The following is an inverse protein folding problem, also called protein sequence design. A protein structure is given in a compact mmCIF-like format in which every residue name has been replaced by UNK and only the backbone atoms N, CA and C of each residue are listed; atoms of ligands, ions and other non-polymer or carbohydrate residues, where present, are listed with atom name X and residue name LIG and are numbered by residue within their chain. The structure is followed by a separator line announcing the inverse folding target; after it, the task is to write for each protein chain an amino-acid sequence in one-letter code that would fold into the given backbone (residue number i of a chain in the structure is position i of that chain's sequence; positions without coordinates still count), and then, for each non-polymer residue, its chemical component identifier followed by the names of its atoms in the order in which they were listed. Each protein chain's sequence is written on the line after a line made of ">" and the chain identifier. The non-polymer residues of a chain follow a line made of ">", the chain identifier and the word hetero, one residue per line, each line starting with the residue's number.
data_IF_469362829065
#
_entry.id   IF_469362829065
#
_cell.length_a   1.000
_cell.length_b   1.000
_cell.length_c   1.000
_cell.angle_alpha   90.00
_cell.angle_beta   90.00
_cell.angle_gamma   90.00
#
_symmetry.space_group_name_H-M   'P 1'
#
loop_
_entity.id
_entity.type
_entity.pdbx_description
1 polymer ?
#
# COMPACT_ATOMS: atom_id res chain seq x y z
N UNK A 1 -9.09 -2.92 10.41
CA UNK A 1 -8.87 -2.84 8.89
C UNK A 1 -7.97 -1.07 9.45
N UNK A 2 -7.32 -1.09 8.73
CA UNK A 2 -6.05 0.18 8.59
C UNK A 2 -6.49 1.19 6.64
N UNK A 3 -6.00 1.24 6.69
CA UNK A 3 -5.93 1.80 5.27
C UNK A 3 -6.54 1.19 4.19
N UNK A 4 -7.08 2.18 3.11
CA UNK A 4 -7.80 2.09 2.23
C UNK A 4 -7.32 2.36 0.88
N UNK A 5 -7.52 1.70 -0.53
CA UNK A 5 -7.71 2.82 -1.62
C UNK A 5 -8.44 1.64 -2.88
N UNK A 6 -8.51 2.43 -3.91
CA UNK A 6 -8.99 1.75 -5.11
C UNK A 6 -8.20 1.48 -5.80
N UNK A 7 -8.15 0.70 -6.99
CA UNK A 7 -8.14 0.29 -8.42
C UNK A 7 -8.44 1.49 -9.22
N UNK A 8 -7.92 1.79 -10.44
CA UNK A 8 -7.86 3.26 -11.03
C UNK A 8 -9.34 3.77 -11.63
N UNK A 9 -9.59 2.05 -12.26
CA UNK A 9 -11.05 1.74 -12.83
C UNK A 9 -12.28 1.33 -11.78
N UNK A 10 -11.91 2.10 -10.29
CA UNK A 10 -12.54 1.49 -9.09
C UNK A 10 -13.57 0.15 -8.92
N UNK A 11 -13.07 -0.66 -9.51
CA UNK A 11 -13.80 -1.76 -10.11
C UNK A 11 -13.33 -3.05 -8.80
N UNK A 12 -11.63 -2.52 -7.89
CA UNK A 12 -11.52 -3.02 -6.79
C UNK A 12 -11.10 -2.03 -5.82
N UNK A 13 -11.46 -2.69 -4.26
CA UNK A 13 -10.94 -2.03 -3.30
C UNK A 13 -10.22 -3.05 -2.36
N UNK A 14 -8.72 -2.44 -2.25
CA UNK A 14 -7.78 -2.78 -1.12
C UNK A 14 -7.83 -1.86 0.32
N UNK A 15 -8.22 -2.82 1.39
CA UNK A 15 -7.95 -2.55 2.40
C UNK A 15 -6.90 -3.65 3.72
N UNK A 16 -5.88 -2.81 3.81
CA UNK A 16 -5.21 -2.96 4.72
C UNK A 16 -5.03 -3.47 6.24
N UNK A 17 -4.61 -4.97 6.78
CA UNK A 17 -4.97 -5.19 8.10
C UNK A 17 -3.92 -4.88 8.94
N UNK A 18 -4.04 -3.79 10.19
CA UNK A 18 -3.02 -3.63 11.13
C UNK A 18 -3.24 -4.67 12.38
N UNK A 19 -3.47 -6.18 11.64
CA UNK A 19 -3.28 -7.30 12.93
C UNK A 19 -1.72 -8.04 13.18
N UNK A 20 -1.19 -7.86 13.76
CA UNK A 20 0.52 -8.72 13.92
C UNK A 20 0.01 -9.84 13.47
N UNK A 21 -1.31 -10.56 14.16
CA UNK A 21 -0.83 -12.03 13.83
C UNK A 21 -1.46 -12.22 12.08
N UNK A 22 -2.16 -11.19 11.79
CA UNK A 22 -2.93 -11.16 10.43
C UNK A 22 -2.14 -9.73 9.70
N UNK A 23 -0.91 -9.92 9.29
CA UNK A 23 -0.63 -8.44 8.28
C UNK A 23 -0.93 -8.55 6.86
N UNK A 24 -2.08 -8.57 6.85
CA UNK A 24 -2.01 -9.13 4.76
C UNK A 24 -2.82 -6.92 4.71
N UNK A 25 -2.91 -7.08 3.45
CA UNK A 25 -3.84 -6.43 2.41
C UNK A 25 -5.08 -7.66 1.81
N UNK A 26 -5.92 -7.44 2.04
CA UNK A 26 -7.64 -7.50 1.01
C UNK A 26 -7.92 -6.99 0.19
N UNK A 27 -8.52 -7.69 -0.92
CA UNK A 27 -9.45 -6.83 -1.86
C UNK A 27 -10.20 -7.47 -1.80
N UNK A 28 -11.20 -6.50 -2.67
CA UNK A 28 -12.71 -6.49 -2.81
C UNK A 28 -13.07 -5.90 -3.99
N UNK A 29 -14.26 -7.24 -4.66
CA UNK A 29 -14.72 -6.25 -6.05
C UNK A 29 -15.71 -5.38 -5.06
N UNK A 30 -15.35 -4.38 -6.34
CA UNK A 30 -16.56 -3.22 -5.76
C UNK A 30 -17.93 -3.35 -7.03
N UNK A 31 -19.03 -3.95 -6.42
CA UNK A 31 -20.21 -3.96 -7.08
C UNK A 31 -20.89 -2.58 -7.51
N UNK A 32 -21.68 -2.14 -8.16
CA UNK A 32 -22.54 -1.07 -8.99
C UNK A 32 -23.23 -0.44 -7.68
N UNK A 33 -23.70 -0.89 -6.88
CA UNK A 33 -24.18 -0.29 -5.45
C UNK A 33 -23.05 0.62 -5.13
N UNK A 34 -22.10 0.18 -5.06
CA UNK A 34 -20.48 0.64 -4.42
C UNK A 34 -20.57 -0.45 -2.84
N UNK A 35 -21.45 -1.88 -2.87
CA UNK A 35 -20.61 -2.79 -1.64
C UNK A 35 -19.53 -3.57 -2.55
N UNK A 36 -19.17 -3.69 -1.57
CA UNK A 36 -18.02 -4.79 -1.53
C UNK A 36 -18.23 -5.88 -1.38
N UNK A 37 -17.51 -7.25 -2.49
CA UNK A 37 -17.91 -8.28 -2.26
C UNK A 37 -16.95 -8.96 -2.59
N UNK A 38 -16.66 -10.76 -2.36
CA UNK A 38 -15.53 -11.35 -3.11
C UNK A 38 -14.26 -11.11 -2.19
N UNK A 39 -14.33 -10.91 -0.77
CA UNK A 39 -12.89 -10.75 -0.27
C UNK A 39 -12.23 -11.79 -0.18
N UNK A 40 -11.00 -11.19 -0.65
CA UNK A 40 -9.61 -12.09 -0.64
C UNK A 40 -8.60 -11.70 -0.25
N UNK A 41 -7.63 -12.99 0.52
CA UNK A 41 -6.31 -11.96 0.56
C UNK A 41 -5.48 -11.59 -0.74
N UNK A 42 -5.03 -10.31 -0.54
CA UNK A 42 -4.31 -9.41 -1.80
C UNK A 42 -2.82 -9.91 -1.83
N UNK A 43 -2.25 -9.79 -0.66
CA UNK A 43 -0.92 -9.73 0.02
C UNK A 43 -0.90 -10.22 1.41
N UNK A 44 0.06 -11.30 1.68
CA UNK A 44 0.43 -11.83 2.87
C UNK A 44 1.99 -11.18 3.01
N UNK A 45 2.19 -10.38 4.14
CA UNK A 45 3.29 -9.78 4.99
C UNK A 45 3.88 -11.19 6.01
N UNK A 46 3.15 -11.65 6.37
CA UNK A 46 3.64 -12.25 7.79
C UNK A 46 4.95 -13.08 7.55
N UNK A 47 5.84 -13.03 6.57
CA UNK A 47 7.02 -13.57 6.42
C UNK A 47 7.86 -12.31 6.49
N UNK A 48 7.30 -11.08 6.09
CA UNK A 48 8.30 -9.83 6.45
C UNK A 48 7.61 -9.73 8.32
N UNK A 49 6.84 -9.56 8.53
CA UNK A 49 6.48 -8.99 9.81
C UNK A 49 7.33 -9.41 10.68
N UNK A 50 8.28 -10.66 10.10
CA UNK A 50 9.08 -11.42 11.27
C UNK A 50 10.67 -10.96 11.53
N UNK A 51 11.16 -9.66 11.27
CA UNK A 51 12.21 -9.09 11.31
C UNK A 51 12.07 -7.54 10.79
N UNK A 52 11.04 -7.15 10.70
CA UNK A 52 10.97 -5.54 9.84
C UNK A 52 10.19 -4.96 10.48
N UNK A 53 10.24 -3.80 11.12
CA UNK A 53 9.02 -2.64 11.75
C UNK A 53 7.82 -2.50 10.86
N UNK A 54 7.14 -2.19 11.54
CA UNK A 54 5.37 -1.82 10.95
C UNK A 54 4.66 -2.78 10.58
N UNK A 55 3.50 -2.51 10.75
CA UNK A 55 2.40 -3.31 9.82
C UNK A 55 1.86 -2.77 8.79
N UNK A 56 0.92 -3.39 8.00
CA UNK A 56 -0.07 -3.07 7.16
C UNK A 56 -0.90 -1.70 7.58
N UNK A 57 -0.16 -0.66 7.01
CA UNK A 57 -1.23 0.94 7.61
C UNK A 57 -2.04 1.70 6.14
N UNK A 58 -1.34 2.76 6.18
CA UNK A 58 -1.51 3.75 4.29
C UNK A 58 -1.27 3.12 3.44
N UNK A 59 -2.16 3.13 2.35
CA UNK A 59 -1.55 2.87 1.20
C UNK A 59 -1.84 4.17 -0.24
N UNK A 60 -1.61 3.53 -1.33
CA UNK A 60 -1.83 4.92 -2.43
C UNK A 60 -2.04 3.37 -3.14
N UNK A 61 -2.78 3.69 -4.42
CA UNK A 61 -3.01 3.25 -5.96
C UNK A 61 -2.51 4.37 -6.92
N UNK A 62 -1.43 3.64 -7.87
CA UNK A 62 -0.75 4.17 -9.40
C UNK A 62 -1.58 4.34 -9.84
N UNK A 63 -1.24 4.76 -11.56
CA UNK A 63 -2.42 4.69 -12.38
C UNK A 63 -2.56 3.74 -13.32
N UNK A 64 -1.15 2.94 -13.19
CA UNK A 64 -0.65 1.41 -13.51
C UNK A 64 -1.32 0.06 -12.49
N UNK A 65 -1.91 0.85 -11.62
CA UNK A 65 -2.94 0.25 -10.64
C UNK A 65 -1.52 -0.75 -10.10
N UNK A 66 -0.65 -0.28 -9.86
CA UNK A 66 0.43 -0.74 -8.59
C UNK A 66 -0.32 -0.16 -7.50
N UNK A 67 -0.12 -0.83 -6.20
CA UNK A 67 -0.51 -0.40 -4.55
C UNK A 67 0.83 -0.18 -3.94
N UNK A 68 1.43 1.12 -3.73
CA UNK A 68 2.22 1.53 -2.62
C UNK A 68 1.30 1.66 -0.96
N UNK A 69 1.99 0.35 -0.36
CA UNK A 69 1.35 -0.04 1.00
C UNK A 69 2.37 0.39 2.09
N UNK A 70 2.11 0.87 3.08
CA UNK A 70 2.97 1.17 3.94
C UNK A 70 2.93 -0.62 4.78
N UNK A 71 3.89 -0.89 5.18
CA UNK A 71 4.05 -2.47 6.25
C UNK A 71 5.50 -2.49 6.43
N UNK A 72 5.61 -3.92 6.94
CA UNK A 72 7.12 -4.17 7.20
C UNK A 72 8.28 -3.66 6.57
N UNK A 73 8.78 -2.95 6.71
CA UNK A 73 10.27 -2.28 6.52
C UNK A 73 10.08 -1.07 5.65
N UNK A 74 8.71 -0.39 5.41
CA UNK A 74 8.77 0.73 4.90
C UNK A 74 7.54 0.77 3.61
N UNK A 75 7.64 0.57 2.51
CA UNK A 75 6.38 1.10 1.66
C UNK A 75 6.77 0.02 0.56
N UNK A 76 5.88 -1.33 1.04
CA UNK A 76 5.78 -2.52 -0.09
C UNK A 76 5.29 -1.56 -1.70
N UNK A 77 5.91 -1.79 -2.85
CA UNK A 77 5.09 -2.12 -4.09
C UNK A 77 4.79 -3.19 -4.63
N UNK A 78 3.21 -3.59 -4.56
CA UNK A 78 2.59 -4.67 -5.27
C UNK A 78 1.87 -3.91 -6.37
N UNK A 79 2.22 -5.19 -7.92
CA UNK A 79 1.48 -5.39 -8.57
C UNK A 79 0.10 -5.18 -8.62
N UNK A 80 -1.14 -5.07 -9.73
CA UNK A 80 -2.40 -4.84 -9.55
C UNK A 80 -2.98 -6.60 -9.45
N UNK A 81 -2.25 -7.51 -9.63
CA UNK A 81 -1.94 -8.92 -9.50
C UNK A 81 -1.54 -9.46 -7.98
N UNK A 82 -0.88 -8.57 -6.89
CA UNK A 82 -0.35 -8.60 -5.85
C UNK A 82 0.69 -9.22 -5.67
N UNK A 83 1.54 -9.23 -6.91
CA UNK A 83 3.10 -9.42 -6.54
C UNK A 83 3.66 -8.44 -6.17
N UNK A 84 4.43 -8.90 -5.06
CA UNK A 84 5.83 -8.17 -4.53
C UNK A 84 6.69 -7.52 -5.72
N UNK A 85 6.69 -6.34 -6.00
CA UNK A 85 7.90 -6.04 -7.05
C UNK A 85 8.64 -5.00 -6.49
N UNK A 86 8.91 -4.51 -5.17
CA UNK A 86 10.34 -3.81 -4.49
C UNK A 86 9.73 -3.30 -2.83
N UNK A 87 10.41 -2.85 -2.47
CA UNK A 87 9.87 -2.35 -0.88
C UNK A 87 11.04 -0.89 -1.02
N UNK A 88 10.68 0.06 -0.90
CA UNK A 88 11.27 1.44 -0.42
C UNK A 88 11.41 1.52 1.23
N UNK A 89 12.64 0.62 1.49
CA UNK A 89 13.07 0.75 2.67
C UNK A 89 12.95 2.20 3.39
N UNK A 90 12.41 2.36 4.44
CA UNK A 90 12.46 3.57 5.33
C UNK A 90 13.26 3.69 6.77
N UNK A 91 13.68 2.14 6.89
CA UNK A 91 14.47 1.55 8.13
C UNK A 91 13.74 1.70 9.11
N UNK A 92 12.58 2.71 9.27
CA UNK A 92 11.57 2.66 10.57
C UNK A 92 9.77 2.58 9.88
N UNK A 93 8.50 2.18 11.21
CA UNK A 93 7.23 1.69 11.22
C UNK A 93 6.97 3.03 10.03
N UNK A 94 6.64 3.24 8.87
CA UNK A 94 5.98 3.54 8.01
C UNK A 94 4.35 3.68 8.03
N UNK A 95 3.80 4.73 8.53
CA UNK A 95 2.26 4.68 8.53
C UNK A 95 1.62 5.19 7.62
N UNK A 96 2.29 5.93 6.66
CA UNK A 96 1.36 6.27 5.61
C UNK A 96 2.59 7.02 4.22
N UNK A 97 1.59 6.74 3.05
CA UNK A 97 2.70 7.45 1.86
C UNK A 97 1.52 8.21 1.23
N UNK A 98 1.64 9.20 0.33
CA UNK A 98 1.00 9.56 -0.76
C UNK A 98 1.86 10.29 -2.02
N UNK A 99 1.59 10.22 -3.07
CA UNK A 99 2.22 11.06 -4.12
C UNK A 99 2.00 12.57 -4.28
N UNK A 100 2.78 12.86 -4.69
CA UNK A 100 3.05 14.55 -4.76
C UNK A 100 4.24 15.07 -5.69
N UNK A 101 4.65 16.16 -5.55
CA UNK A 101 5.58 16.97 -6.93
C UNK A 101 4.69 17.57 -7.63
N UNK A 102 5.12 18.23 -8.62
CA UNK A 102 4.54 18.85 -9.58
C UNK A 102 4.27 18.45 -10.95
N UNK A 103 4.87 17.35 -11.10
CA UNK A 103 4.39 16.39 -11.98
C UNK A 103 3.97 14.59 -11.03
N UNK A 104 3.34 14.66 -10.00
CA UNK A 104 2.83 13.44 -9.59
C UNK A 104 4.45 12.43 -9.43
N UNK A 105 5.34 13.00 -9.29
CA UNK A 105 6.80 11.91 -9.67
C UNK A 105 7.74 12.25 -8.20
N UNK A 106 6.92 12.16 -7.20
CA UNK A 106 7.66 11.89 -6.05
C UNK A 106 6.47 11.20 -4.83
N UNK A 107 7.32 9.98 -4.34
CA UNK A 107 6.59 9.58 -3.35
C UNK A 107 6.63 10.00 -1.87
N UNK A 108 6.47 10.74 -1.14
CA UNK A 108 6.13 11.25 0.53
C UNK A 108 5.70 9.46 1.25
N UNK A 109 6.69 9.85 2.64
CA UNK A 109 6.08 8.69 3.54
C UNK A 109 6.19 9.32 4.87
N UNK A 110 5.05 8.96 5.70
CA UNK A 110 5.55 9.83 7.20
C UNK A 110 5.86 8.23 7.73
N UNK A 111 7.33 8.23 8.45
CA UNK A 111 8.19 7.29 8.90
C UNK A 111 8.76 7.45 10.17
N UNK A 112 7.86 7.32 11.35
CA UNK A 112 7.86 7.54 12.94
C UNK A 112 7.92 8.75 12.79
N UNK A 113 9.12 9.57 13.25
CA UNK A 113 9.20 10.70 13.71
C UNK A 113 9.78 11.61 12.25
N UNK A 114 9.95 11.26 11.21
CA UNK A 114 10.39 11.28 9.99
C UNK A 114 9.28 11.55 8.86
N UNK A 115 9.28 12.67 7.99
CA UNK A 115 8.80 12.60 6.75
C UNK A 115 9.65 12.54 6.01
N UNK A 116 9.61 11.56 4.96
CA UNK A 116 10.72 11.36 3.64
C UNK A 116 10.30 11.16 2.36
N UNK A 117 10.88 11.46 1.62
CA UNK A 117 10.70 11.00 0.02
C UNK A 117 11.78 10.63 -0.41
N UNK A 118 10.87 10.12 -1.62
CA UNK A 118 11.67 9.25 -2.93
C UNK A 118 11.37 9.98 -4.06
N UNK A 119 12.05 10.28 -5.38
CA UNK A 119 11.70 10.76 -6.60
C UNK A 119 11.15 9.70 -7.18
N UNK A 120 9.91 9.34 -8.41
CA UNK A 120 9.96 8.08 -8.55
C UNK A 120 10.52 8.27 -10.45
N UNK A 121 10.84 7.45 -11.08
CA UNK A 121 11.26 6.84 -12.31
C UNK A 121 9.96 7.49 -13.03
N UNK A 122 8.44 7.47 -12.94
CA UNK A 122 7.69 7.86 -13.51
C UNK A 122 6.57 8.27 -12.60
N UNK A 123 5.85 9.44 -13.07
CA UNK A 123 4.37 9.59 -12.64
C UNK A 123 3.50 9.03 -11.97
N UNK A 124 2.79 8.81 -10.90
CA UNK A 124 2.10 7.98 -10.28
C UNK A 124 1.17 8.55 -10.62
N UNK A 125 0.53 9.31 -10.94
CA UNK A 125 -0.86 9.68 -11.58
C UNK A 125 -1.03 10.32 -13.00
#
# INVERSE_FOLDING_TARGET
>A
PNGIGFSPDYKRCYVAQSDPDAPIWMAFDVAEDGSLKNGRVFFDATHLAKDRQGLPDGLKVDKRGNVFATGPGGVLILSPEGKHLGTVITGQATANCTFGGPQQDVLYMTADMFLMRVALKHPAK
#
